data_IF_595878947269
#
_entry.id   IF_595878947269
#
_cell.length_a   1.000
_cell.length_b   1.000
_cell.length_c   1.000
_cell.angle_alpha   90.00
_cell.angle_beta   90.00
_cell.angle_gamma   90.00
#
_symmetry.space_group_name_H-M   'P 1'
#
loop_
_entity.id
_entity.type
_entity.pdbx_description
1 polymer ?
#
# COMPACT_ATOMS: atom_id res chain seq x y z
N UNK A 1 13.35 16.86 -15.74
CA UNK A 1 13.63 16.32 -16.91
C UNK A 1 13.82 14.68 -16.40
N UNK A 2 14.47 14.04 -15.61
CA UNK A 2 14.58 12.95 -15.28
C UNK A 2 13.41 12.36 -14.44
N UNK A 3 12.52 13.33 -13.90
CA UNK A 3 11.37 12.77 -13.60
C UNK A 3 10.49 12.38 -14.77
N UNK A 4 10.56 13.27 -16.54
CA UNK A 4 9.87 12.82 -17.13
C UNK A 4 9.97 11.65 -17.80
N UNK A 5 11.64 11.47 -17.68
CA UNK A 5 12.18 10.73 -18.07
C UNK A 5 11.75 8.79 -18.09
N UNK A 6 11.98 8.88 -16.26
CA UNK A 6 11.22 8.01 -15.66
C UNK A 6 10.18 6.99 -16.18
N UNK A 7 8.91 8.56 -15.72
CA UNK A 7 7.65 8.78 -16.55
C UNK A 7 7.62 7.98 -17.98
N UNK A 8 7.91 8.65 -18.74
CA UNK A 8 7.45 8.20 -20.23
C UNK A 8 8.24 6.53 -20.43
N UNK A 9 9.54 6.20 -19.24
CA UNK A 9 9.89 5.05 -19.60
C UNK A 9 9.07 3.86 -18.79
N UNK A 10 8.29 3.84 -17.84
CA UNK A 10 7.25 3.33 -17.23
C UNK A 10 5.65 3.37 -18.53
N UNK A 11 5.74 4.28 -19.18
CA UNK A 11 4.79 3.84 -19.58
C UNK A 11 4.52 3.26 -21.12
N UNK A 12 5.99 3.69 -21.33
CA UNK A 12 6.33 3.48 -23.04
C UNK A 12 6.31 1.61 -22.56
N UNK A 13 7.32 1.10 -21.22
CA UNK A 13 6.81 -0.11 -20.64
C UNK A 13 5.67 -1.32 -20.37
N UNK A 14 4.66 -0.46 -19.78
CA UNK A 14 3.34 -0.91 -19.95
C UNK A 14 2.11 -0.80 -21.49
N UNK A 15 2.72 -0.17 -22.74
CA UNK A 15 2.44 -0.06 -23.53
C UNK A 15 3.36 -0.94 -24.36
N UNK A 16 4.51 -2.02 -23.69
CA UNK A 16 4.66 -3.15 -24.52
C UNK A 16 6.10 -3.32 -25.28
N UNK A 17 6.09 -2.22 -25.04
CA UNK A 17 7.73 -1.47 -25.63
C UNK A 17 9.06 -1.37 -25.01
N UNK A 18 9.94 -2.05 -25.13
CA UNK A 18 11.26 -1.88 -24.28
C UNK A 18 11.14 0.08 -23.57
N UNK A 19 10.89 -0.08 -22.27
CA UNK A 19 10.55 1.63 -21.81
C UNK A 19 12.30 2.17 -21.96
N UNK A 20 13.35 1.43 -21.18
CA UNK A 20 14.66 1.67 -21.25
C UNK A 20 14.89 2.42 -22.70
N UNK A 21 15.09 1.23 -23.99
CA UNK A 21 15.62 1.71 -25.15
C UNK A 21 14.90 3.08 -26.22
N UNK A 22 13.12 2.73 -25.46
CA UNK A 22 12.55 3.91 -26.35
C UNK A 22 12.63 5.12 -26.07
N UNK A 23 12.77 5.28 -24.17
CA UNK A 23 13.01 6.37 -23.80
C UNK A 23 14.81 7.23 -24.43
N UNK A 24 15.72 6.15 -24.54
CA UNK A 24 16.72 6.67 -25.04
C UNK A 24 16.81 7.27 -26.24
N UNK A 25 15.95 6.42 -27.34
CA UNK A 25 16.13 6.68 -28.45
C UNK A 25 15.95 8.30 -28.81
N UNK A 26 16.64 8.75 -29.77
CA UNK A 26 17.30 10.34 -30.55
C UNK A 26 15.71 10.76 -30.65
N UNK A 27 14.47 10.21 -30.86
CA UNK A 27 13.63 11.03 -31.50
C UNK A 27 12.68 11.40 -29.98
N UNK A 28 12.72 10.62 -29.06
CA UNK A 28 11.64 10.21 -27.66
C UNK A 28 12.68 11.90 -27.03
N UNK A 29 14.17 11.40 -27.13
CA UNK A 29 14.81 12.21 -26.42
C UNK A 29 15.07 13.98 -26.76
N UNK A 30 14.94 14.11 -28.36
CA UNK A 30 14.40 15.35 -28.78
C UNK A 30 12.90 15.80 -28.58
N UNK A 31 11.96 15.01 -28.58
CA UNK A 31 11.08 15.68 -27.84
C UNK A 31 10.57 15.85 -26.83
N UNK A 32 11.70 15.44 -26.03
CA UNK A 32 11.29 16.16 -24.05
C UNK A 32 12.19 17.10 -24.31
N UNK A 33 13.39 17.45 -25.17
CA UNK A 33 13.64 18.04 -24.81
C UNK A 33 13.39 19.66 -25.65
N UNK A 34 11.97 19.38 -26.17
CA UNK A 34 11.73 20.32 -26.71
C UNK A 34 12.24 21.24 -27.86
N UNK A 35 13.66 20.52 -28.34
CA UNK A 35 14.10 20.86 -29.06
C UNK A 35 13.33 21.60 -30.69
N UNK A 36 13.28 22.84 -31.12
CA UNK A 36 13.19 23.30 -32.20
C UNK A 36 13.87 22.87 -33.44
N UNK A 37 13.22 22.55 -34.66
CA UNK A 37 13.25 21.98 -35.90
C UNK A 37 12.52 22.32 -36.91
N UNK A 38 12.66 21.60 -38.16
CA UNK A 38 11.93 21.32 -39.23
C UNK A 38 10.88 20.33 -38.92
N UNK A 39 11.18 19.23 -38.67
CA UNK A 39 10.40 18.35 -37.92
C UNK A 39 10.32 18.74 -36.47
N UNK A 40 8.93 18.73 -36.16
CA UNK A 40 8.17 18.62 -34.73
C UNK A 40 8.12 17.39 -34.30
N UNK A 41 8.73 17.12 -33.03
CA UNK A 41 8.16 15.80 -32.07
C UNK A 41 7.98 16.65 -31.12
N UNK A 42 7.04 15.37 -30.81
CA UNK A 42 5.63 15.35 -29.79
C UNK A 42 5.98 13.96 -28.70
N UNK A 43 5.41 14.11 -27.84
CA UNK A 43 5.41 12.53 -27.14
C UNK A 43 4.51 13.04 -26.52
N UNK A 44 3.40 12.83 -25.73
CA UNK A 44 2.58 13.01 -24.63
C UNK A 44 1.82 11.76 -24.00
N UNK A 45 2.01 12.17 -22.72
CA UNK A 45 0.82 11.01 -22.16
C UNK A 45 -0.77 10.72 -22.31
N UNK A 46 -1.15 9.85 -22.80
CA UNK A 46 -2.36 10.07 -22.50
C UNK A 46 -3.55 10.60 -21.70
N UNK A 47 -3.00 10.45 -20.71
CA UNK A 47 -3.77 10.84 -19.01
C UNK A 47 -2.28 11.75 -18.38
N UNK A 48 -3.44 12.82 -17.24
CA UNK A 48 -2.65 13.70 -16.44
C UNK A 48 -1.60 12.84 -15.68
N UNK A 49 -0.48 13.57 -15.40
CA UNK A 49 0.47 13.20 -14.03
C UNK A 49 0.17 13.77 -12.48
N UNK A 50 -0.22 12.70 -11.85
CA UNK A 50 -0.51 13.45 -10.29
C UNK A 50 0.54 13.10 -9.56
N UNK A 51 1.68 14.67 -8.90
CA UNK A 51 2.33 14.91 -8.30
C UNK A 51 2.01 13.98 -6.92
N UNK A 52 2.52 12.98 -6.11
CA UNK A 52 1.45 12.36 -4.77
C UNK A 52 3.66 12.90 -3.62
N UNK A 53 2.89 13.22 -2.52
CA UNK A 53 4.19 13.53 -1.34
C UNK A 53 4.79 14.61 -1.93
N UNK A 54 5.46 15.38 -0.40
CA UNK A 54 5.92 16.21 0.28
C UNK A 54 6.53 16.86 -0.58
N UNK A 55 7.61 15.97 -1.82
CA UNK A 55 8.41 16.85 -2.70
C UNK A 55 8.14 16.59 -3.97
N UNK A 56 6.77 16.44 -4.29
CA UNK A 56 6.27 16.58 -5.43
C UNK A 56 6.20 17.84 -6.49
N UNK A 57 5.98 19.14 -4.96
CA UNK A 57 6.58 20.24 -6.16
C UNK A 57 7.45 20.75 -6.48
N UNK A 58 8.62 20.05 -5.91
CA UNK A 58 10.20 20.17 -6.15
C UNK A 58 10.56 19.34 -7.77
N UNK A 59 9.87 17.94 -7.48
CA UNK A 59 10.29 17.58 -8.70
C UNK A 59 9.60 17.37 -9.97
N UNK A 60 8.28 18.17 -9.73
CA UNK A 60 7.18 17.92 -10.90
C UNK A 60 7.21 19.35 -11.23
N UNK A 61 7.82 20.13 -10.76
CA UNK A 61 8.05 21.65 -11.50
C UNK A 61 8.47 21.58 -12.80
N UNK A 62 7.81 21.84 -14.32
CA UNK A 62 8.18 22.64 -15.12
C UNK A 62 7.49 20.91 -16.24
N UNK A 63 7.13 20.00 -15.19
CA UNK A 63 6.92 18.13 -16.09
C UNK A 63 6.02 18.54 -17.29
N UNK A 64 4.73 19.25 -17.21
CA UNK A 64 3.68 19.15 -17.75
C UNK A 64 4.35 19.13 -19.34
N UNK A 65 5.25 20.34 -19.50
CA UNK A 65 5.94 20.86 -21.05
C UNK A 65 6.35 19.07 -21.60
N UNK A 66 6.98 18.67 -20.64
CA UNK A 66 7.96 17.43 -20.70
C UNK A 66 7.06 15.98 -21.18
N UNK A 67 6.38 15.85 -20.18
CA UNK A 67 5.27 14.75 -20.78
C UNK A 67 3.41 14.97 -21.31
N UNK A 68 4.24 16.26 -22.35
CA UNK A 68 2.54 16.73 -23.11
C UNK A 68 1.33 16.30 -22.75
N UNK A 69 1.14 16.69 -21.28
CA UNK A 69 -0.26 16.87 -20.30
C UNK A 69 0.21 17.08 -19.30
N UNK A 70 -1.35 17.36 -18.85
CA UNK A 70 -1.17 18.20 -17.30
C UNK A 70 -0.75 17.42 -16.23
N UNK A 71 0.09 18.51 -15.21
CA UNK A 71 0.86 17.67 -14.21
C UNK A 71 -0.02 18.29 -12.88
N UNK A 72 -0.88 17.46 -11.77
CA UNK A 72 -1.41 17.99 -11.07
C UNK A 72 -0.60 17.43 -9.80
N UNK A 73 0.03 18.72 -8.92
CA UNK A 73 0.40 18.82 -7.71
C UNK A 73 -1.29 18.84 -6.87
N UNK A 74 -1.29 18.08 -5.63
CA UNK A 74 -2.42 18.57 -5.25
C UNK A 74 -2.07 19.27 -3.98
N UNK A 75 -2.81 20.61 -3.27
CA UNK A 75 -1.73 21.02 -2.46
C UNK A 75 -2.04 20.41 -0.98
N UNK A 76 -3.04 19.80 -0.61
CA UNK A 76 -2.92 18.71 0.37
C UNK A 76 -2.38 17.52 0.52
N UNK A 77 -1.23 17.45 1.50
CA UNK A 77 -0.70 16.27 1.67
C UNK A 77 -1.09 15.00 2.26
N UNK A 78 -2.69 15.29 2.72
CA UNK A 78 -3.07 14.54 3.23
C UNK A 78 -4.10 13.41 2.50
N UNK A 79 -4.23 14.24 1.30
CA UNK A 79 -4.80 13.82 0.11
C UNK A 79 -4.14 12.92 -0.75
N UNK A 80 -2.77 12.89 -0.43
CA UNK A 80 -1.58 12.32 -1.90
C UNK A 80 -1.76 10.88 -0.93
N UNK A 81 -1.91 10.69 0.25
CA UNK A 81 -1.85 9.27 1.60
C UNK A 81 -3.05 8.43 0.99
N UNK A 82 -3.99 8.85 0.39
CA UNK A 82 -5.72 8.87 0.36
C UNK A 82 -5.74 8.32 -1.46
N UNK A 83 -5.37 9.16 -2.35
CA UNK A 83 -4.88 9.04 -3.51
C UNK A 83 -4.07 7.69 -4.09
N UNK A 84 -2.77 7.54 -3.40
CA UNK A 84 -1.80 6.54 -3.55
C UNK A 84 -2.62 4.79 -3.00
N UNK A 85 -3.53 5.20 -2.31
CA UNK A 85 -3.97 4.03 -1.69
C UNK A 85 -5.70 3.87 -2.92
N UNK A 86 -5.58 4.41 -4.08
CA UNK A 86 -7.11 4.56 -4.47
C UNK A 86 -6.24 3.50 -6.17
N UNK A 87 -5.17 3.87 -6.37
CA UNK A 87 -4.92 3.11 -7.48
C UNK A 87 -4.13 1.98 -7.10
N UNK A 88 -3.45 1.66 -5.81
CA UNK A 88 -2.91 0.66 -5.40
C UNK A 88 -4.21 0.15 -4.24
N UNK A 89 -3.94 -1.87 -4.46
CA UNK A 89 -4.64 -2.29 -3.34
C UNK A 89 -4.80 -1.66 -1.46
N UNK A 90 -5.76 -1.46 -1.28
CA UNK A 90 -5.92 -0.64 -0.01
C UNK A 90 -5.10 -2.21 0.78
N UNK A 91 -4.76 -1.87 1.76
CA UNK A 91 -4.01 -3.21 2.85
C UNK A 91 -3.90 -2.39 3.95
N UNK A 92 -4.86 -3.11 4.93
CA UNK A 92 -5.11 -2.98 6.25
C UNK A 92 -4.21 -3.96 7.17
N UNK A 93 -3.69 -3.47 7.85
CA UNK A 93 -3.58 -5.08 9.19
C UNK A 93 -3.61 -4.46 10.12
N UNK A 94 -3.91 -5.61 11.25
CA UNK A 94 -5.12 -5.43 12.73
C UNK A 94 -3.86 -6.58 13.58
N UNK A 95 -3.33 -6.31 14.68
CA UNK A 95 -2.39 -7.13 15.28
C UNK A 95 -3.63 -7.43 16.75
N UNK A 96 -3.20 -8.38 17.14
CA UNK A 96 -3.58 -9.08 18.49
C UNK A 96 -2.28 -9.85 19.46
N UNK A 97 -2.40 -9.36 20.40
CA UNK A 97 -1.43 -9.73 21.36
C UNK A 97 -2.07 -10.92 22.07
N UNK A 98 -1.81 -12.06 22.18
CA UNK A 98 -2.42 -12.92 23.68
C UNK A 98 -1.18 -13.33 24.79
N UNK A 99 -1.16 -13.02 26.26
CA UNK A 99 -0.79 -13.16 27.00
C UNK A 99 -0.70 -14.37 28.00
N UNK A 100 -0.05 -14.57 29.18
CA UNK A 100 -0.37 -15.19 29.95
C UNK A 100 0.11 -14.69 31.23
N UNK A 101 -1.07 -13.57 31.75
CA UNK A 101 -0.83 -12.87 33.00
C UNK A 101 -0.50 -14.17 34.39
N UNK A 102 -0.99 -15.11 34.46
CA UNK A 102 -1.47 -15.83 35.57
C UNK A 102 -0.97 -17.18 34.86
N UNK A 103 -0.41 -18.51 35.16
CA UNK A 103 -0.82 -19.74 34.95
C UNK A 103 -1.78 -20.27 34.39
N UNK A 104 -2.75 -20.81 33.21
CA UNK A 104 -3.89 -21.00 33.08
C UNK A 104 -4.68 -19.97 33.22
N UNK A 105 -4.17 -18.78 32.57
CA UNK A 105 -5.07 -17.56 32.55
C UNK A 105 -4.55 -16.82 31.36
N UNK A 106 -5.47 -16.79 30.08
CA UNK A 106 -4.76 -16.26 28.58
C UNK A 106 -5.70 -14.72 28.28
N UNK A 107 -4.84 -13.90 28.17
CA UNK A 107 -5.24 -12.65 27.99
C UNK A 107 -4.90 -11.97 26.67
N UNK A 108 -5.96 -12.21 26.07
CA UNK A 108 -6.22 -11.28 24.74
C UNK A 108 -6.26 -9.39 24.33
N UNK A 109 -5.14 -8.97 23.76
CA UNK A 109 -5.01 -7.61 24.06
C UNK A 109 -5.59 -7.37 22.03
N UNK A 110 -6.67 -7.06 21.65
CA UNK A 110 -6.99 -6.70 20.37
C UNK A 110 -7.97 -5.82 19.93
N UNK A 111 -7.13 -4.64 19.28
CA UNK A 111 -8.06 -3.46 19.04
C UNK A 111 -8.33 -2.41 20.61
N UNK A 112 -9.23 -1.95 20.92
CA UNK A 112 -10.27 -1.94 22.19
C UNK A 112 -10.40 -3.45 23.34
N UNK A 113 -10.85 -4.67 22.14
CA UNK A 113 -11.01 -5.61 23.18
C UNK A 113 -9.72 -6.22 24.10
N UNK A 114 -9.87 -6.07 25.80
CA UNK A 114 -9.32 -7.15 26.48
C UNK A 114 -10.13 -8.11 27.22
N UNK A 115 -9.75 -9.03 26.80
CA UNK A 115 -10.49 -10.16 27.58
C UNK A 115 -9.58 -11.51 28.38
N UNK A 116 -9.67 -12.04 29.48
CA UNK A 116 -9.53 -13.47 29.92
C UNK A 116 -10.01 -14.58 29.52
N UNK A 117 -9.46 -15.42 29.36
CA UNK A 117 -9.63 -17.07 29.22
C UNK A 117 -9.20 -17.76 29.88
N UNK A 118 -9.88 -19.35 29.93
CA UNK A 118 -8.68 -20.27 30.72
C UNK A 118 -8.66 -20.98 29.77
N UNK A 119 -8.66 -21.21 28.28
CA UNK A 119 -7.94 -21.81 27.17
C UNK A 119 -7.39 -21.11 26.39
N UNK A 120 -6.40 -21.53 26.39
CA UNK A 120 -5.24 -21.09 25.08
C UNK A 120 -5.91 -21.11 23.85
N UNK A 121 -6.18 -21.79 23.05
CA UNK A 121 -7.25 -22.07 22.26
C UNK A 121 -8.29 -20.89 21.71
N UNK A 122 -8.94 -21.67 22.86
CA UNK A 122 -10.27 -19.91 22.67
C UNK A 122 -10.31 -18.70 22.95
N UNK A 123 -8.69 -18.28 23.59
CA UNK A 123 -8.17 -17.25 23.53
C UNK A 123 -7.85 -16.60 22.07
N UNK A 124 -6.68 -17.51 21.73
CA UNK A 124 -6.29 -17.44 20.33
C UNK A 124 -7.49 -17.40 19.13
N UNK A 125 -8.26 -18.52 19.10
CA UNK A 125 -9.65 -18.19 17.90
C UNK A 125 -10.65 -17.01 18.21
N UNK A 126 -10.51 -16.66 19.83
CA UNK A 126 -11.41 -15.26 19.70
C UNK A 126 -10.44 -13.81 19.74
N UNK A 127 -9.62 -13.99 19.57
CA UNK A 127 -8.11 -12.97 19.20
C UNK A 127 -8.34 -12.85 17.25
N UNK A 128 -8.00 -13.99 16.88
CA UNK A 128 -8.17 -13.97 14.93
C UNK A 128 -9.66 -13.60 14.93
N UNK A 129 -10.56 -13.97 15.65
CA UNK A 129 -11.78 -13.48 14.91
C UNK A 129 -12.35 -12.03 15.28
N UNK A 130 -11.54 -11.14 16.26
CA UNK A 130 -11.94 -9.91 16.72
C UNK A 130 -10.87 -9.17 15.59
N UNK A 131 -9.62 -9.75 15.07
CA UNK A 131 -8.52 -9.26 14.19
C UNK A 131 -9.08 -8.86 12.39
N UNK A 132 -10.19 -10.37 12.53
CA UNK A 132 -10.62 -10.49 10.92
C UNK A 132 -11.12 -9.59 10.90
N UNK A 133 -12.34 -9.18 12.07
CA UNK A 133 -13.41 -8.48 11.87
C UNK A 133 -13.16 -6.92 11.67
N UNK A 134 -12.03 -6.53 12.71
CA UNK A 134 -11.13 -5.18 13.19
C UNK A 134 -10.85 -4.40 11.35
N UNK A 135 -9.81 -6.15 10.37
CA UNK A 135 -9.16 -6.01 9.29
C UNK A 135 -10.07 -5.50 8.12
N UNK A 136 -11.47 -6.37 8.34
CA UNK A 136 -12.49 -6.33 7.43
C UNK A 136 -13.21 -4.61 7.44
N UNK A 137 -13.35 -4.29 8.85
CA UNK A 137 -14.01 -2.81 9.15
C UNK A 137 -13.22 -1.73 8.21
N UNK A 138 -11.84 -1.46 8.70
CA UNK A 138 -11.14 -0.65 8.13
C UNK A 138 -10.66 -0.81 6.93
N UNK A 139 -10.64 -2.15 6.06
CA UNK A 139 -10.53 -2.13 4.79
C UNK A 139 -11.82 -1.38 3.93
N UNK A 140 -12.68 -1.92 4.34
CA UNK A 140 -14.36 -1.48 3.96
C UNK A 140 -14.64 0.25 4.27
N UNK A 141 -14.16 0.59 4.82
CA UNK A 141 -13.72 1.99 5.30
C UNK A 141 -13.13 2.45 4.47
N UNK A 142 -11.97 2.29 4.41
CA UNK A 142 -10.56 2.19 3.02
C UNK A 142 -11.43 2.02 1.35
N UNK A 143 -12.52 1.94 1.24
CA UNK A 143 -13.28 0.98 0.24
C UNK A 143 -13.09 0.01 -0.47
N UNK A 144 -12.40 -1.15 0.15
CA UNK A 144 -11.89 -2.11 -0.29
C UNK A 144 -13.15 -2.95 0.21
N UNK A 145 -14.28 -3.12 -0.35
CA UNK A 145 -15.57 -3.53 0.29
C UNK A 145 -15.17 -5.44 0.55
N UNK A 146 -14.44 -6.02 -0.55
CA UNK A 146 -14.37 -6.67 -1.30
C UNK A 146 -13.22 -7.50 -0.55
N UNK A 147 -12.75 -7.23 0.23
CA UNK A 147 -10.95 -7.31 0.77
C UNK A 147 -10.83 -8.72 1.33
N UNK A 148 -10.25 -9.19 1.25
CA UNK A 148 -9.17 -10.47 1.22
C UNK A 148 -8.54 -10.15 2.77
N UNK A 149 -8.73 -11.26 3.37
CA UNK A 149 -7.74 -11.64 4.79
C UNK A 149 -7.54 -12.78 4.67
N UNK A 150 -5.71 -12.46 5.48
CA UNK A 150 -4.28 -13.63 5.18
C UNK A 150 -4.45 -13.26 7.05
N UNK A 151 -4.15 -14.19 7.69
CA UNK A 151 -3.75 -14.25 9.02
C UNK A 151 -2.03 -15.07 9.14
N UNK A 152 -1.31 -14.17 9.88
CA UNK A 152 0.02 -14.99 10.37
C UNK A 152 0.13 -15.09 11.97
N UNK A 153 0.47 -15.96 12.52
CA UNK A 153 0.30 -16.43 13.76
C UNK A 153 1.69 -16.91 14.09
N UNK A 154 2.51 -15.78 15.73
CA UNK A 154 3.33 -16.50 16.09
C UNK A 154 2.59 -16.66 17.09
N UNK A 155 3.42 -18.00 17.77
CA UNK A 155 3.43 -18.38 19.25
C UNK A 155 4.69 -18.92 19.81
N UNK A 156 4.94 -18.05 20.83
CA UNK A 156 6.12 -18.19 21.59
C UNK A 156 5.49 -19.15 22.68
N UNK A 157 6.13 -20.80 22.77
CA UNK A 157 5.86 -21.16 24.05
C UNK A 157 7.69 -21.72 24.24
N UNK A 158 8.35 -21.91 25.99
CA UNK A 158 9.17 -22.33 26.30
C UNK A 158 8.72 -23.88 26.76
N UNK A 159 9.69 -24.61 26.50
CA UNK A 159 10.00 -26.02 27.57
C UNK A 159 10.71 -26.30 28.94
N UNK A 160 10.00 -26.20 29.72
CA UNK A 160 10.18 -25.87 31.07
C UNK A 160 9.65 -27.08 31.98
N UNK A 161 10.76 -28.21 32.30
CA UNK A 161 10.16 -29.64 33.15
C UNK A 161 9.75 -30.72 32.18
N UNK A 162 10.05 -30.43 31.03
CA UNK A 162 10.03 -31.16 29.67
C UNK A 162 8.15 -31.11 29.72
N UNK A 163 7.27 -29.93 29.51
CA UNK A 163 5.83 -29.45 29.68
C UNK A 163 6.02 -28.13 28.88
N UNK A 164 5.35 -28.18 27.41
CA UNK A 164 5.05 -26.42 27.20
C UNK A 164 4.82 -25.69 28.18
N UNK A 165 5.21 -24.74 28.03
CA UNK A 165 4.64 -23.54 28.53
C UNK A 165 4.78 -22.05 27.84
N UNK A 166 3.31 -21.83 27.69
CA UNK A 166 3.08 -20.52 26.73
C UNK A 166 3.56 -19.38 27.20
N UNK A 167 4.20 -18.56 26.49
CA UNK A 167 5.00 -16.95 26.76
C UNK A 167 3.65 -15.82 26.36
N UNK A 168 3.84 -16.24 24.83
CA UNK A 168 2.93 -15.11 24.32
C UNK A 168 2.83 -15.88 22.80
N UNK A 169 1.88 -15.16 21.93
CA UNK A 169 1.52 -15.12 20.97
C UNK A 169 0.69 -13.73 20.55
N UNK A 170 1.05 -13.46 19.06
CA UNK A 170 0.89 -12.47 18.23
C UNK A 170 0.71 -12.72 16.65
N UNK A 171 -0.93 -12.31 16.60
CA UNK A 171 -1.63 -12.56 15.40
C UNK A 171 -1.81 -11.30 14.48
N UNK A 172 -1.60 -11.46 13.35
CA UNK A 172 -1.80 -10.18 12.45
C UNK A 172 -2.53 -10.43 11.43
N UNK A 173 -3.71 -9.90 11.08
CA UNK A 173 -4.53 -9.94 10.33
C UNK A 173 -4.33 -8.98 9.33
N UNK A 174 -3.93 -9.37 8.11
CA UNK A 174 -4.01 -8.33 6.88
C UNK A 174 -5.16 -8.60 6.08
N UNK A 175 -5.65 -7.68 5.95
CA UNK A 175 -7.41 -7.20 4.59
C UNK A 175 -6.32 -6.93 3.45
N UNK A 176 -6.33 -7.01 2.01
CA UNK A 176 -5.94 -6.86 1.01
C UNK A 176 -7.20 -6.38 -0.07
N UNK A 177 -7.29 -5.54 -0.63
CA UNK A 177 -8.31 -5.40 -2.12
C UNK A 177 -8.64 -4.29 -2.65
N UNK A 178 -8.62 -4.02 -3.62
CA UNK A 178 -9.20 -3.47 -4.61
C UNK A 178 -10.56 -1.92 -4.20
N UNK A 179 -9.99 -0.98 -3.94
CA UNK A 179 -10.89 0.70 -3.90
C UNK A 179 -12.00 0.18 -4.91
N UNK A 180 -13.69 0.33 -4.42
CA UNK A 180 -14.49 0.74 -5.13
C UNK A 180 -14.45 1.71 -5.64
N UNK A 181 -13.86 2.45 -6.50
CA UNK A 181 -13.65 3.63 -7.10
C UNK A 181 -15.78 4.07 -6.99
N UNK A 182 -16.22 4.94 -6.14
CA UNK A 182 -17.33 5.35 -6.25
C UNK A 182 -17.63 6.04 -7.66
N UNK A 183 -18.22 5.68 -8.66
CA UNK A 183 -18.77 6.18 -9.90
C UNK A 183 -19.31 7.46 -9.49
#
# INVERSE_FOLDING_TARGET
RQSAEVILETAFAEDGLDGAATVAHALVQRAVDARPGIARLTVALDRPVIGLGASAPLHYAGLAGLVGNECVVPTDTDVANALGAVVGQARVSVEARVSQPREGIFRIAAGDLVRDFADEAAALATAEAEITRLALARAAEAGAADAEVRIAREVKAATVEGQRTFIEAILVATASGRPRVAG
#
